data_IF_324440355711
#
_entry.id   IF_324440355711
#
_cell.length_a   1.000
_cell.length_b   1.000
_cell.length_c   1.000
_cell.angle_alpha   90.00
_cell.angle_beta   90.00
_cell.angle_gamma   90.00
#
_symmetry.space_group_name_H-M   'P 1'
#
loop_
_entity.id
_entity.type
_entity.pdbx_description
1 polymer ?
#
# COMPACT_ATOMS: atom_id res chain seq x y z
N UNK A 1 -9.61 11.59 -2.01
CA UNK A 1 -8.63 11.63 -1.15
C UNK A 1 -8.97 10.61 -0.06
N UNK A 2 -8.84 10.04 0.17
CA UNK A 2 -9.62 9.35 1.87
C UNK A 2 -8.57 9.78 2.71
N UNK A 3 -8.22 10.88 2.78
CA UNK A 3 -7.32 11.40 3.74
C UNK A 3 -8.14 12.41 5.03
N UNK A 4 -8.24 12.07 6.42
CA UNK A 4 -9.00 12.65 6.95
C UNK A 4 -8.20 12.64 8.45
N UNK A 5 -9.19 13.91 9.01
CA UNK A 5 -8.26 15.02 9.94
C UNK A 5 -8.60 14.23 11.29
N UNK A 6 -8.40 13.96 11.88
CA UNK A 6 -8.57 13.46 13.29
C UNK A 6 -9.17 14.87 14.18
N UNK A 7 -10.11 15.09 14.32
CA UNK A 7 -10.25 17.05 15.17
C UNK A 7 -9.99 16.55 16.81
N UNK A 8 -9.89 15.50 17.34
CA UNK A 8 -9.62 15.32 18.70
C UNK A 8 -8.33 15.76 19.22
N UNK A 9 -7.00 14.80 18.04
CA UNK A 9 -5.65 14.66 18.35
C UNK A 9 -5.13 15.85 16.88
N UNK A 10 -5.95 16.34 16.27
CA UNK A 10 -4.92 16.96 15.46
C UNK A 10 -4.02 16.06 14.17
N UNK A 11 -4.04 14.69 14.57
CA UNK A 11 -3.72 13.93 13.49
C UNK A 11 -4.34 13.99 12.23
N UNK A 12 -3.37 13.22 11.59
CA UNK A 12 -4.46 13.08 10.42
C UNK A 12 -4.10 10.89 9.63
N UNK A 13 -5.32 10.79 9.38
CA UNK A 13 -5.33 9.24 9.03
C UNK A 13 -5.99 9.02 7.57
N UNK A 14 -5.55 8.03 7.07
CA UNK A 14 -5.32 7.56 5.73
C UNK A 14 -5.92 6.54 5.64
N UNK A 15 -7.25 5.78 4.94
CA UNK A 15 -7.75 4.55 4.31
C UNK A 15 -7.36 4.46 3.06
N UNK A 16 -6.83 3.62 2.78
CA UNK A 16 -6.27 2.92 1.48
C UNK A 16 -6.91 1.78 1.17
N UNK A 17 -7.90 1.37 0.19
CA UNK A 17 -8.35 0.05 -0.55
C UNK A 17 -7.56 -0.43 -1.78
N UNK A 18 -7.26 -2.01 -1.58
CA UNK A 18 -6.45 -2.49 -2.45
C UNK A 18 -6.79 -3.85 -2.80
N UNK A 19 -6.54 -4.45 -4.13
CA UNK A 19 -7.00 -6.06 -4.13
C UNK A 19 -6.04 -6.77 -4.19
N UNK A 20 -6.04 -7.38 -3.59
CA UNK A 20 -4.69 -8.31 -3.32
C UNK A 20 -4.66 -9.68 -4.67
N UNK A 21 -3.43 -9.97 -4.35
CA UNK A 21 -3.23 -10.80 -6.29
C UNK A 21 -4.11 -12.07 -6.09
N UNK A 22 -5.02 -12.33 -5.10
CA UNK A 22 -6.00 -13.33 -4.62
C UNK A 22 -7.83 -12.69 -5.28
N UNK A 23 -7.33 -11.32 -5.19
CA UNK A 23 -9.23 -10.48 -6.06
C UNK A 23 -9.76 -10.16 -4.50
N UNK A 24 -8.97 -10.58 -3.47
CA UNK A 24 -9.90 -9.88 -2.31
C UNK A 24 -9.79 -8.46 -1.93
N UNK A 25 -10.59 -7.82 -2.10
CA UNK A 25 -10.87 -6.15 -1.46
C UNK A 25 -10.33 -6.00 -0.11
N UNK A 26 -9.31 -5.45 0.40
CA UNK A 26 -8.31 -5.39 1.67
C UNK A 26 -8.32 -4.09 1.70
N UNK A 27 -8.66 -3.14 2.89
CA UNK A 27 -8.68 -1.97 3.57
C UNK A 27 -7.58 -2.04 4.62
N UNK A 28 -6.34 -0.95 4.53
CA UNK A 28 -5.08 -0.72 4.88
C UNK A 28 -6.03 0.91 5.63
N UNK A 29 -5.82 0.75 7.03
CA UNK A 29 -6.21 1.91 7.56
C UNK A 29 -4.87 2.29 8.46
N UNK A 30 -4.03 3.49 8.19
CA UNK A 30 -2.87 4.35 8.93
C UNK A 30 -3.22 5.22 9.54
N UNK A 31 -3.10 5.80 11.02
CA UNK A 31 -3.30 6.58 12.07
C UNK A 31 -2.17 7.24 12.38
N UNK A 32 -2.19 8.53 12.16
CA UNK A 32 -1.11 9.27 13.24
C UNK A 32 0.21 9.87 12.99
N UNK A 33 -0.37 10.25 11.50
CA UNK A 33 0.25 11.51 10.64
C UNK A 33 0.24 12.59 11.24
N UNK A 34 1.22 13.51 11.40
CA UNK A 34 1.30 14.73 11.97
C UNK A 34 0.87 15.50 10.73
N UNK A 35 0.93 15.47 9.39
CA UNK A 35 0.67 16.23 8.46
C UNK A 35 -0.11 15.65 7.36
N UNK A 36 -1.12 16.46 7.06
CA UNK A 36 -1.78 15.96 5.49
C UNK A 36 -0.63 15.71 4.47
N UNK A 37 0.13 15.99 4.23
CA UNK A 37 1.35 15.83 2.49
C UNK A 37 1.81 14.83 3.34
N UNK A 38 2.34 14.08 4.45
CA UNK A 38 2.95 12.97 4.86
C UNK A 38 1.85 11.75 4.78
N UNK A 39 0.41 12.20 5.09
CA UNK A 39 -0.58 10.78 4.47
C UNK A 39 -1.16 10.45 3.40
N UNK A 40 -0.93 12.12 2.53
CA UNK A 40 -0.85 11.58 1.03
C UNK A 40 0.72 10.84 0.10
N UNK A 41 1.71 11.24 0.34
CA UNK A 41 2.67 10.48 0.24
C UNK A 41 2.95 9.11 0.86
N UNK A 42 1.97 9.01 1.66
CA UNK A 42 1.97 7.59 2.22
C UNK A 42 0.88 6.98 1.42
N UNK A 43 -0.10 7.42 1.16
CA UNK A 43 -1.00 6.47 -0.13
C UNK A 43 -0.53 6.60 -1.17
N UNK A 44 0.33 7.38 -1.71
CA UNK A 44 1.11 7.18 -2.83
C UNK A 44 2.13 6.40 -3.31
N UNK A 45 2.70 6.14 -2.49
CA UNK A 45 3.68 5.02 -2.07
C UNK A 45 3.24 3.76 -1.61
N UNK A 46 2.29 3.85 -0.80
CA UNK A 46 1.18 2.14 -0.25
C UNK A 46 0.50 1.76 -2.31
N UNK A 47 0.18 3.06 -2.90
CA UNK A 47 -0.45 2.21 -4.62
C UNK A 47 0.58 2.19 -5.20
N UNK A 48 1.84 2.42 -5.45
CA UNK A 48 3.16 2.50 -6.19
C UNK A 48 3.40 1.18 -5.54
N UNK A 49 3.42 0.91 -4.35
CA UNK A 49 3.97 -0.77 -4.02
C UNK A 49 3.52 -1.44 -4.44
N UNK A 50 1.90 -1.64 -4.02
CA UNK A 50 0.78 -2.36 -4.57
C UNK A 50 0.40 -2.51 -5.89
N UNK A 51 0.83 -1.77 -6.90
CA UNK A 51 1.09 -1.75 -8.44
C UNK A 51 1.98 -2.22 -8.57
N UNK A 52 3.02 -2.06 -8.40
CA UNK A 52 4.32 -3.39 -8.79
C UNK A 52 4.39 -3.99 -8.21
N UNK A 53 4.12 -4.59 -6.96
CA UNK A 53 3.66 -5.85 -6.23
C UNK A 53 2.30 -6.79 -7.28
N UNK A 54 1.36 -5.94 -7.98
CA UNK A 54 0.42 -7.03 -8.84
C UNK A 54 1.17 -7.41 -10.39
N UNK A 55 2.37 -6.20 -10.48
CA UNK A 55 3.56 -6.57 -11.71
C UNK A 55 4.46 -7.62 -11.46
N UNK A 56 4.27 -7.65 -10.50
CA UNK A 56 5.59 -8.83 -9.93
C UNK A 56 4.74 -10.35 -10.20
N UNK A 57 4.06 -10.96 -11.57
CA UNK A 57 3.71 -12.01 -11.35
C UNK A 57 4.42 -12.94 -10.83
N UNK A 58 4.05 -14.40 -10.12
CA UNK A 58 4.30 -15.40 -9.35
C UNK A 58 5.45 -16.00 -10.16
N UNK A 59 5.60 -16.23 -11.75
CA UNK A 59 6.47 -16.47 -12.43
C UNK A 59 7.55 -15.90 -12.43
N UNK A 60 7.73 -14.70 -12.36
CA UNK A 60 9.30 -13.56 -12.11
C UNK A 60 10.07 -14.14 -10.89
N UNK A 61 8.94 -15.10 -9.90
CA UNK A 61 10.10 -15.22 -8.81
C UNK A 61 9.67 -16.71 -8.91
N UNK A 62 9.49 -17.29 -9.63
CA UNK A 62 9.99 -18.84 -9.65
C UNK A 62 10.76 -18.84 -10.65
N UNK A 63 10.98 -18.12 -11.61
CA UNK A 63 12.28 -18.03 -12.12
C UNK A 63 13.27 -17.24 -11.91
N UNK A 64 13.64 -16.34 -10.81
CA UNK A 64 14.51 -16.04 -9.76
C UNK A 64 15.21 -17.41 -9.04
N UNK A 65 14.61 -18.42 -8.23
CA UNK A 65 14.25 -19.19 -7.48
C UNK A 65 15.19 -20.12 -8.63
N UNK A 66 14.40 -20.43 -9.66
CA UNK A 66 15.57 -21.82 -10.29
C UNK A 66 16.33 -21.42 -11.12
N UNK A 67 16.95 -20.07 -11.51
CA UNK A 67 18.18 -20.02 -11.89
C UNK A 67 19.39 -19.41 -10.34
N UNK A 68 18.76 -19.02 -9.13
CA UNK A 68 19.87 -19.37 -8.01
C UNK A 68 19.42 -20.80 -7.15
N UNK A 69 18.94 -21.67 -7.77
CA UNK A 69 19.03 -23.55 -7.84
C UNK A 69 20.11 -24.02 -8.29
N UNK A 70 20.48 -23.39 -9.13
CA UNK A 70 21.69 -24.00 -9.84
C UNK A 70 23.27 -23.98 -9.96
#
# INVERSE_FOLDING_TARGET
MPVFKNESNGTWYVMARYVNWKGERKQKCKRGFATKREAQEWERKFQLQNSADLDMDFEAFTELYANDVK
#
